data_IF_996160204790
#
_entry.id   IF_996160204790
#
_cell.length_a   1.000
_cell.length_b   1.000
_cell.length_c   1.000
_cell.angle_alpha   90.00
_cell.angle_beta   90.00
_cell.angle_gamma   90.00
#
_symmetry.space_group_name_H-M   'P 1'
#
loop_
_entity.id
_entity.type
_entity.pdbx_description
1 polymer ?
#
# COMPACT_ATOMS: atom_id res chain seq x y z
N UNK A 1 20.14 22.29 -19.93
CA UNK A 1 20.60 21.14 -19.88
C UNK A 1 20.50 20.63 -21.64
N UNK A 2 21.78 20.13 -22.30
CA UNK A 2 21.49 19.88 -23.51
C UNK A 2 20.89 18.50 -23.97
N UNK A 3 20.00 18.17 -24.36
CA UNK A 3 20.00 16.54 -24.77
C UNK A 3 21.01 15.85 -25.30
N UNK A 4 21.72 14.88 -24.63
CA UNK A 4 22.38 13.76 -25.19
C UNK A 4 21.26 12.98 -26.51
N UNK A 5 21.84 13.47 -27.67
CA UNK A 5 21.76 13.35 -28.92
C UNK A 5 22.07 11.63 -28.90
N UNK A 6 21.41 10.49 -29.22
CA UNK A 6 21.66 9.25 -29.61
C UNK A 6 22.83 9.31 -30.33
N UNK A 7 23.74 9.17 -30.29
CA UNK A 7 24.89 9.21 -31.50
C UNK A 7 25.09 7.62 -32.07
N UNK A 8 24.25 7.34 -33.31
CA UNK A 8 24.16 6.43 -33.91
C UNK A 8 25.94 5.83 -34.98
N UNK A 9 27.22 6.61 -33.93
CA UNK A 9 28.35 6.19 -34.58
C UNK A 9 28.29 4.44 -35.09
N UNK A 10 28.26 4.35 -37.05
CA UNK A 10 28.50 3.09 -37.35
C UNK A 10 29.81 2.89 -37.04
N UNK A 11 29.77 1.42 -36.34
CA UNK A 11 30.89 0.42 -36.20
C UNK A 11 31.73 0.55 -37.38
N UNK A 12 32.99 1.34 -37.54
CA UNK A 12 34.24 0.99 -38.72
C UNK A 12 34.89 -0.69 -39.13
N UNK A 13 34.66 -1.04 -38.20
CA UNK A 13 35.10 -2.84 -38.34
C UNK A 13 34.42 -3.52 -39.39
N UNK A 14 35.05 -3.60 -40.50
CA UNK A 14 34.76 -4.54 -41.58
C UNK A 14 34.72 -5.59 -41.48
N UNK A 15 35.29 -6.45 -40.23
CA UNK A 15 35.54 -7.62 -40.24
C UNK A 15 33.88 -8.67 -40.38
N UNK A 16 34.64 -9.71 -41.27
CA UNK A 16 32.63 -9.97 -41.79
C UNK A 16 32.39 -11.27 -40.24
N UNK A 17 31.20 -11.13 -40.73
CA UNK A 17 30.72 -12.33 -40.19
C UNK A 17 30.90 -13.91 -40.91
N UNK A 18 31.47 -14.73 -40.78
CA UNK A 18 31.05 -15.93 -40.90
C UNK A 18 30.69 -17.10 -40.46
N UNK A 19 29.86 -17.60 -41.11
CA UNK A 19 29.21 -19.00 -40.92
C UNK A 19 29.19 -19.85 -41.90
N UNK A 20 30.31 -20.84 -41.82
CA UNK A 20 31.13 -21.85 -42.72
C UNK A 20 30.43 -23.08 -42.74
N UNK A 21 29.40 -23.15 -41.57
CA UNK A 21 28.15 -24.67 -41.62
C UNK A 21 27.37 -24.20 -41.76
N UNK A 22 26.76 -23.07 -41.58
CA UNK A 22 25.32 -22.45 -42.24
C UNK A 22 24.65 -22.64 -40.75
N UNK A 23 24.80 -22.93 -39.74
CA UNK A 23 24.25 -23.05 -38.35
C UNK A 23 23.76 -21.94 -37.61
N UNK A 24 24.36 -20.80 -38.38
CA UNK A 24 23.67 -19.02 -38.11
C UNK A 24 22.67 -18.73 -38.70
N UNK A 25 22.66 -19.11 -40.27
CA UNK A 25 21.70 -18.94 -41.14
C UNK A 25 20.57 -19.20 -40.50
N UNK A 26 20.52 -20.88 -40.65
CA UNK A 26 19.84 -21.84 -40.09
C UNK A 26 18.62 -21.56 -38.94
N UNK A 27 19.61 -21.38 -37.63
CA UNK A 27 18.90 -20.31 -36.53
C UNK A 27 18.54 -19.25 -36.80
N UNK A 28 18.69 -18.12 -37.53
CA UNK A 28 18.17 -16.77 -37.36
C UNK A 28 17.10 -17.17 -38.65
N UNK A 29 17.08 -18.04 -39.61
CA UNK A 29 15.80 -18.32 -40.43
C UNK A 29 14.17 -18.94 -39.33
N UNK A 30 14.96 -19.63 -38.56
CA UNK A 30 13.83 -20.74 -37.75
C UNK A 30 13.35 -19.17 -36.60
N UNK A 31 13.97 -18.73 -36.55
CA UNK A 31 13.37 -17.61 -35.31
C UNK A 31 12.88 -16.31 -35.98
N UNK A 32 13.33 -15.77 -36.90
CA UNK A 32 12.65 -15.19 -38.16
C UNK A 32 11.13 -15.60 -38.42
N UNK A 33 10.69 -16.97 -38.61
CA UNK A 33 9.62 -17.47 -38.93
C UNK A 33 8.64 -17.66 -37.75
N UNK A 34 9.31 -17.36 -36.35
CA UNK A 34 8.72 -17.52 -34.77
C UNK A 34 8.19 -16.32 -35.54
N UNK A 35 9.07 -15.17 -35.73
CA UNK A 35 8.78 -13.58 -35.07
C UNK A 35 7.26 -13.31 -36.36
N UNK A 36 7.63 -13.81 -37.45
CA UNK A 36 6.25 -13.46 -38.23
C UNK A 36 5.02 -14.50 -38.17
N UNK A 37 4.81 -15.59 -37.47
CA UNK A 37 4.04 -16.46 -36.86
C UNK A 37 3.70 -15.46 -35.37
N UNK A 38 4.30 -14.94 -34.94
CA UNK A 38 3.61 -14.49 -33.51
C UNK A 38 3.10 -12.65 -33.76
N UNK A 39 3.95 -12.49 -34.86
CA UNK A 39 3.12 -11.43 -35.60
C UNK A 39 1.54 -11.16 -36.31
N UNK A 40 1.81 -12.30 -37.07
CA UNK A 40 -0.08 -12.71 -37.79
C UNK A 40 -0.67 -13.28 -36.89
N UNK A 41 -0.64 -13.98 -35.85
CA UNK A 41 -1.64 -14.49 -34.70
C UNK A 41 -1.80 -12.59 -34.41
N UNK A 42 -1.23 -12.20 -33.92
CA UNK A 42 -1.95 -11.38 -33.44
C UNK A 42 -2.43 -9.98 -34.12
N UNK A 43 -1.99 -9.40 -35.96
CA UNK A 43 -3.10 -9.13 -36.63
C UNK A 43 -4.61 -9.83 -36.91
N UNK A 44 -4.38 -11.39 -36.75
CA UNK A 44 -5.97 -12.09 -36.66
C UNK A 44 -6.29 -12.02 -35.32
N UNK A 45 -5.95 -11.99 -34.60
CA UNK A 45 -6.76 -11.51 -33.35
C UNK A 45 -7.21 -10.14 -33.22
N UNK A 46 -6.39 -9.35 -33.42
CA UNK A 46 -7.14 -8.38 -33.38
C UNK A 46 -8.07 -7.97 -34.92
N UNK A 47 -8.27 -8.18 -35.68
CA UNK A 47 -9.06 -8.33 -36.86
C UNK A 47 -10.28 -9.15 -36.26
N UNK A 48 -10.41 -10.03 -35.35
CA UNK A 48 -11.43 -10.87 -34.90
C UNK A 48 -12.52 -10.51 -33.46
N UNK A 49 -11.51 -8.69 -33.45
CA UNK A 49 -12.05 -8.40 -31.88
C UNK A 49 -11.82 -9.39 -30.39
N UNK A 50 -10.53 -9.69 -30.77
CA UNK A 50 -10.31 -11.34 -29.55
C UNK A 50 -9.15 -10.63 -28.99
N UNK A 51 -8.04 -10.00 -29.28
CA UNK A 51 -6.81 -9.05 -28.98
C UNK A 51 -6.94 -8.11 -28.04
N UNK A 52 -7.11 -9.00 -26.55
CA UNK A 52 -7.12 -8.34 -25.31
C UNK A 52 -6.16 -7.73 -24.54
N UNK A 53 -5.74 -7.25 -23.94
CA UNK A 53 -4.93 -6.65 -23.01
C UNK A 53 -3.70 -7.90 -22.36
N UNK A 54 -4.15 -8.71 -22.20
CA UNK A 54 -2.96 -10.06 -21.35
C UNK A 54 -2.24 -10.70 -22.66
N UNK A 55 -2.72 -10.95 -23.72
CA UNK A 55 -2.43 -11.11 -25.06
C UNK A 55 -1.44 -10.13 -25.55
N UNK A 56 -1.92 -8.82 -25.12
CA UNK A 56 -1.19 -7.56 -26.26
C UNK A 56 0.09 -7.89 -25.00
N UNK A 57 0.17 -7.67 -23.63
CA UNK A 57 1.78 -7.90 -23.18
C UNK A 57 2.23 -9.09 -23.08
N UNK A 58 1.84 -10.31 -23.34
CA UNK A 58 2.45 -11.31 -23.63
C UNK A 58 3.25 -11.16 -24.77
N UNK A 59 2.92 -10.79 -26.00
CA UNK A 59 3.26 -10.63 -27.19
C UNK A 59 4.46 -9.43 -27.22
N UNK A 60 4.54 -8.96 -26.52
CA UNK A 60 4.84 -8.11 -26.65
C UNK A 60 6.58 -8.24 -25.51
N UNK A 61 6.34 -9.23 -24.78
CA UNK A 61 7.37 -10.17 -24.14
C UNK A 61 7.81 -11.00 -25.07
N UNK A 62 7.11 -11.89 -25.84
CA UNK A 62 7.59 -12.52 -26.91
C UNK A 62 8.67 -11.81 -27.70
N UNK A 63 8.06 -11.06 -28.50
CA UNK A 63 8.88 -9.97 -29.16
C UNK A 63 10.41 -9.63 -28.96
N UNK A 64 10.37 -9.05 -27.48
CA UNK A 64 11.58 -8.61 -27.27
C UNK A 64 12.69 -9.58 -27.02
N UNK A 65 11.79 -10.73 -25.98
CA UNK A 65 12.51 -12.03 -25.61
C UNK A 65 13.38 -12.51 -27.52
N UNK A 66 12.36 -12.73 -28.17
CA UNK A 66 12.90 -13.62 -29.64
C UNK A 66 13.73 -12.10 -29.94
N UNK A 67 13.78 -11.29 -30.21
CA UNK A 67 14.82 -9.59 -30.43
C UNK A 67 16.20 -9.87 -29.91
N UNK A 68 16.26 -10.00 -28.88
CA UNK A 68 17.10 -10.20 -27.79
C UNK A 68 17.74 -11.24 -28.24
N UNK A 69 17.22 -12.74 -28.63
CA UNK A 69 17.63 -13.72 -28.92
C UNK A 69 18.53 -14.25 -30.21
N UNK A 70 18.38 -13.17 -30.85
CA UNK A 70 18.26 -12.93 -32.61
C UNK A 70 20.12 -12.67 -32.49
N UNK A 71 19.41 -11.13 -31.92
CA UNK A 71 20.90 -10.21 -31.60
C UNK A 71 21.89 -10.83 -30.83
N UNK A 72 21.92 -11.64 -29.78
CA UNK A 72 22.64 -12.67 -28.92
C UNK A 72 23.17 -13.60 -29.84
N UNK A 73 22.47 -14.53 -31.05
CA UNK A 73 22.85 -15.09 -31.90
C UNK A 73 23.79 -14.65 -32.76
N UNK A 74 23.99 -13.27 -33.02
CA UNK A 74 24.49 -12.37 -33.92
C UNK A 74 25.78 -11.84 -33.06
N UNK A 75 26.14 -12.07 -31.82
CA UNK A 75 27.23 -11.57 -31.23
C UNK A 75 26.90 -10.02 -30.57
N UNK A 76 25.78 -9.60 -30.12
CA UNK A 76 25.33 -8.08 -29.73
C UNK A 76 25.09 -8.49 -28.60
N UNK A 77 25.75 -9.37 -27.77
CA UNK A 77 25.48 -9.92 -26.44
C UNK A 77 26.14 -8.61 -25.12
N UNK A 78 27.23 -8.30 -25.87
CA UNK A 78 28.10 -7.51 -25.06
C UNK A 78 27.04 -5.89 -25.32
N UNK A 79 26.58 -5.62 -26.21
CA UNK A 79 26.01 -4.30 -26.66
C UNK A 79 24.60 -3.86 -25.70
N UNK A 80 23.79 -5.20 -25.76
CA UNK A 80 22.45 -5.59 -25.17
C UNK A 80 22.41 -5.53 -23.32
N UNK A 81 23.63 -6.23 -22.92
CA UNK A 81 23.69 -6.20 -21.80
C UNK A 81 24.29 -5.15 -21.42
N UNK A 82 25.38 -4.15 -22.28
CA UNK A 82 25.81 -2.89 -21.67
C UNK A 82 24.50 -2.09 -21.55
N UNK A 83 23.85 -1.81 -22.94
CA UNK A 83 21.99 -0.68 -22.73
C UNK A 83 21.30 -1.50 -21.32
N UNK A 84 21.25 -2.51 -21.36
CA UNK A 84 20.08 -2.75 -19.98
C UNK A 84 21.18 -2.38 -18.55
N UNK A 85 22.10 -2.56 -18.20
CA UNK A 85 23.14 -1.89 -17.27
C UNK A 85 23.06 -0.50 -17.15
N UNK A 86 22.92 0.25 -18.05
CA UNK A 86 23.10 1.67 -18.01
C UNK A 86 21.61 2.35 -18.02
N UNK A 87 21.16 1.43 -18.15
CA UNK A 87 19.31 1.71 -17.71
C UNK A 87 18.93 1.11 -16.45
N UNK A 88 19.71 0.23 -15.48
CA UNK A 88 19.41 -0.07 -14.37
C UNK A 88 19.96 0.80 -13.79
N UNK A 89 21.83 1.70 -14.14
CA UNK A 89 22.25 2.32 -13.13
C UNK A 89 21.82 3.20 -13.24
N UNK A 90 20.53 3.84 -14.40
CA UNK A 90 20.14 5.42 -14.33
C UNK A 90 18.84 5.47 -13.87
N UNK A 91 17.90 4.21 -13.74
CA UNK A 91 16.85 3.95 -12.69
C UNK A 91 17.61 4.05 -11.27
N UNK A 92 18.53 3.52 -10.53
CA UNK A 92 18.72 3.43 -9.24
C UNK A 92 19.17 4.77 -8.99
N UNK A 93 20.37 5.72 -9.82
CA UNK A 93 20.64 6.87 -9.89
C UNK A 93 19.35 7.95 -9.62
N UNK A 94 18.66 7.90 -10.65
CA UNK A 94 16.87 8.14 -10.50
C UNK A 94 16.63 8.17 -9.16
N UNK A 95 16.25 6.92 -8.57
CA UNK A 95 15.97 6.59 -7.43
C UNK A 95 16.64 7.27 -6.07
N UNK A 96 17.83 7.21 -5.97
CA UNK A 96 18.83 7.57 -5.02
C UNK A 96 18.21 9.49 -5.31
N UNK A 97 17.91 9.98 -5.95
CA UNK A 97 18.16 11.16 -6.33
C UNK A 97 16.90 11.66 -5.93
N UNK A 98 15.64 11.11 -5.76
CA UNK A 98 14.44 10.96 -5.92
C UNK A 98 14.05 10.76 -4.24
N UNK A 99 15.03 9.84 -3.42
CA UNK A 99 15.37 9.98 -2.35
C UNK A 99 15.60 11.16 -1.49
N UNK A 100 16.73 11.84 -1.77
CA UNK A 100 17.95 12.79 -1.46
C UNK A 100 16.84 14.11 -1.13
N UNK A 101 16.00 14.51 -2.81
CA UNK A 101 14.78 15.39 -2.76
C UNK A 101 14.04 15.23 -2.03
N UNK A 102 13.47 13.75 -1.51
CA UNK A 102 12.26 14.17 -0.60
C UNK A 102 12.81 14.55 0.71
N UNK A 103 14.03 13.83 1.25
CA UNK A 103 14.94 13.75 2.25
C UNK A 103 14.99 15.94 2.52
N UNK A 104 15.60 16.55 1.88
CA UNK A 104 15.90 17.99 1.44
C UNK A 104 14.65 18.09 1.74
N UNK A 105 13.24 17.90 1.32
CA UNK A 105 12.31 18.68 1.43
C UNK A 105 11.52 18.28 2.81
N UNK A 106 11.67 17.32 3.59
CA UNK A 106 11.31 17.08 5.00
C UNK A 106 12.52 17.30 5.98
N UNK A 107 13.30 18.05 5.65
CA UNK A 107 14.36 18.64 6.24
C UNK A 107 13.84 20.19 6.46
N UNK A 108 13.36 20.65 5.27
CA UNK A 108 12.74 22.25 5.28
C UNK A 108 11.84 22.53 6.50
N UNK A 109 11.31 21.66 6.94
CA UNK A 109 10.17 21.70 7.64
C UNK A 109 10.68 21.67 9.24
N UNK A 110 10.60 22.62 10.05
CA UNK A 110 11.17 22.67 10.75
C UNK A 110 10.70 21.73 12.03
N UNK A 111 11.61 21.04 12.96
CA UNK A 111 11.18 20.21 13.95
C UNK A 111 10.10 20.30 14.78
N UNK A 112 10.22 22.00 15.23
CA UNK A 112 8.61 22.41 15.64
C UNK A 112 7.50 22.39 15.37
N UNK A 113 7.58 22.99 13.52
CA UNK A 113 6.61 23.08 13.23
C UNK A 113 5.86 21.50 12.75
N UNK A 114 6.53 20.73 12.66
CA UNK A 114 6.24 18.68 12.79
C UNK A 114 5.86 18.65 14.31
N UNK A 115 6.26 19.11 14.94
CA UNK A 115 5.99 19.00 16.37
C UNK A 115 4.25 19.12 16.77
N UNK A 116 4.36 20.36 16.07
CA UNK A 116 3.16 21.33 16.81
C UNK A 116 2.09 20.68 16.05
N UNK A 117 2.21 20.20 14.64
CA UNK A 117 1.02 20.01 13.78
C UNK A 117 1.22 18.01 14.42
N UNK A 118 1.79 17.26 14.49
CA UNK A 118 1.88 15.83 15.00
C UNK A 118 1.01 16.41 16.61
N UNK A 119 0.87 17.40 17.02
CA UNK A 119 0.16 17.63 18.52
C UNK A 119 -1.33 17.84 18.04
N UNK A 120 -1.44 18.90 17.33
CA UNK A 120 -2.92 18.94 16.24
C UNK A 120 -3.36 17.41 16.14
N UNK A 121 -2.76 16.97 15.57
CA UNK A 121 -3.61 15.75 14.84
C UNK A 121 -4.02 14.76 15.95
N UNK A 122 -2.73 14.16 17.10
CA UNK A 122 -3.23 13.74 18.45
C UNK A 122 -4.29 14.61 18.85
N UNK A 123 -4.53 15.93 19.10
CA UNK A 123 -5.65 17.01 19.53
C UNK A 123 -7.16 16.41 19.52
N UNK A 124 -7.08 16.46 18.09
CA UNK A 124 -8.16 16.10 17.23
C UNK A 124 -8.70 15.02 17.12
N UNK A 125 -8.03 13.84 16.79
CA UNK A 125 -8.36 12.28 17.47
C UNK A 125 -8.30 12.02 18.59
N UNK A 126 -8.14 12.85 19.81
CA UNK A 126 -8.75 12.42 20.97
C UNK A 126 -9.69 12.84 21.10
N UNK A 127 -10.26 14.39 20.73
CA UNK A 127 -11.44 15.11 20.73
C UNK A 127 -12.73 13.99 20.06
N UNK A 128 -12.09 13.84 18.94
CA UNK A 128 -13.21 12.96 17.69
C UNK A 128 -13.58 11.53 18.71
N UNK A 129 -12.73 10.60 19.02
CA UNK A 129 -12.97 9.45 19.86
C UNK A 129 -13.60 9.65 21.06
N UNK A 130 -13.33 10.71 21.69
CA UNK A 130 -14.23 10.71 22.83
C UNK A 130 -15.76 11.28 22.96
N UNK A 131 -15.90 12.35 21.49
CA UNK A 131 -17.30 12.84 20.89
C UNK A 131 -18.32 11.25 20.05
N UNK A 132 -17.12 10.59 19.83
CA UNK A 132 -17.58 9.23 19.02
C UNK A 132 -17.56 7.81 19.52
N UNK A 133 -16.46 8.04 20.30
CA UNK A 133 -16.31 6.31 21.09
C UNK A 133 -15.98 6.49 22.22
N UNK A 134 -15.53 5.83 22.85
CA UNK A 134 -14.82 5.41 24.22
C UNK A 134 -14.87 6.24 25.19
N UNK A 135 -14.03 7.19 24.17
CA UNK A 135 -12.78 8.41 24.79
C UNK A 135 -11.57 7.75 25.17
N UNK A 136 -11.46 6.39 25.40
CA UNK A 136 -10.16 5.76 26.39
C UNK A 136 -9.28 5.31 24.70
N UNK A 137 -7.78 5.86 24.94
CA UNK A 137 -7.14 5.75 23.69
C UNK A 137 -5.64 5.10 24.49
N UNK A 138 -5.38 4.00 24.31
CA UNK A 138 -3.91 3.71 24.82
C UNK A 138 -2.68 4.18 24.47
N UNK A 139 -2.47 4.46 23.34
CA UNK A 139 -1.44 5.10 22.26
C UNK A 139 -1.92 5.40 21.04
N UNK A 140 -1.26 6.45 20.66
CA UNK A 140 -1.08 6.89 19.17
C UNK A 140 0.21 7.08 19.11
N UNK A 141 1.34 6.56 18.20
CA UNK A 141 1.92 6.28 17.64
C UNK A 141 2.49 6.64 15.86
N UNK A 142 2.96 7.35 15.98
CA UNK A 142 3.43 7.37 14.50
C UNK A 142 4.72 7.00 14.37
N UNK A 143 5.41 6.16 12.72
CA UNK A 143 5.66 5.62 12.00
C UNK A 143 5.95 5.98 10.46
N UNK A 144 7.01 5.69 9.59
CA UNK A 144 7.19 5.85 8.14
C UNK A 144 6.03 5.87 7.43
N UNK A 145 5.51 5.33 7.68
CA UNK A 145 3.82 4.90 6.90
C UNK A 145 2.39 5.82 7.61
N UNK A 146 2.47 6.31 8.71
CA UNK A 146 1.44 7.15 9.19
C UNK A 146 1.55 7.19 10.19
N UNK A 147 -0.08 6.74 11.35
CA UNK A 147 0.23 6.85 12.61
C UNK A 147 -1.00 5.92 12.58
N UNK A 148 -0.82 4.90 13.71
CA UNK A 148 -1.50 4.05 14.31
C UNK A 148 -2.04 4.14 15.79
N UNK A 149 -3.37 4.27 15.89
CA UNK A 149 -3.99 4.11 17.07
C UNK A 149 -4.26 2.92 17.97
N UNK A 150 -4.55 2.86 19.26
CA UNK A 150 -4.83 1.64 19.97
C UNK A 150 -6.11 2.31 20.62
N UNK A 151 -7.31 1.84 20.57
CA UNK A 151 -8.22 2.66 21.59
C UNK A 151 -8.37 1.57 22.07
N UNK A 152 -9.27 1.75 23.68
CA UNK A 152 -9.94 0.46 24.19
C UNK A 152 -11.09 0.65 24.53
N UNK A 153 -11.49 -0.73 24.19
CA UNK A 153 -13.36 -0.67 24.62
C UNK A 153 -13.78 -0.51 25.98
N UNK A 154 -12.90 -0.13 27.12
CA UNK A 154 -13.14 0.34 28.63
C UNK A 154 -14.04 1.84 28.36
N UNK A 155 -14.68 2.19 28.74
CA UNK A 155 -15.28 3.23 28.71
C UNK A 155 -14.97 4.12 29.53
N UNK A 156 -13.86 5.02 29.67
CA UNK A 156 -12.97 6.21 30.55
C UNK A 156 -13.84 7.52 30.60
N UNK A 157 -14.22 7.69 31.88
CA UNK A 157 -14.92 9.45 31.55
C UNK A 157 -13.73 9.95 31.30
N UNK A 158 -13.35 11.16 30.46
CA UNK A 158 -12.29 12.16 30.39
C UNK A 158 -12.32 12.53 31.76
N UNK A 159 -11.07 12.96 32.24
CA UNK A 159 -11.17 13.45 33.74
C UNK A 159 -11.43 14.31 34.37
N UNK A 160 -12.01 15.38 33.78
CA UNK A 160 -12.89 16.38 34.17
C UNK A 160 -14.02 17.02 33.20
N UNK A 161 -14.30 15.86 32.42
CA UNK A 161 -15.50 16.96 31.25
C UNK A 161 -16.74 16.06 31.16
N UNK A 162 -16.77 14.60 31.22
CA UNK A 162 -18.12 14.19 31.39
C UNK A 162 -17.86 12.78 32.05
N UNK A 163 -19.21 12.32 32.89
CA UNK A 163 -19.29 11.42 33.54
C UNK A 163 -19.48 10.10 32.83
N UNK A 164 -18.64 9.04 33.63
CA UNK A 164 -19.06 7.67 32.49
C UNK A 164 -20.31 7.46 32.41
N UNK A 165 -21.49 7.82 33.12
CA UNK A 165 -23.30 7.53 32.91
C UNK A 165 -23.04 8.18 31.50
N UNK A 166 -22.74 9.39 31.42
CA UNK A 166 -23.31 10.39 30.22
C UNK A 166 -22.28 9.80 28.83
N UNK A 167 -20.91 9.25 29.02
CA UNK A 167 -20.67 8.57 27.74
C UNK A 167 -21.22 7.61 27.59
N UNK A 168 -21.16 6.21 28.43
CA UNK A 168 -22.28 5.61 28.27
C UNK A 168 -24.11 5.86 27.43
N UNK A 169 -24.25 6.77 27.82
CA UNK A 169 -25.57 7.04 27.59
C UNK A 169 -25.68 7.51 26.04
N UNK A 170 -24.62 8.16 25.54
CA UNK A 170 -24.27 8.82 24.59
C UNK A 170 -23.81 7.39 23.32
N UNK A 171 -22.97 6.58 23.65
CA UNK A 171 -22.92 5.01 22.92
C UNK A 171 -24.20 4.44 22.88
N UNK A 172 -25.19 4.47 23.83
CA UNK A 172 -26.40 3.76 24.15
C UNK A 172 -27.35 4.49 22.43
N UNK A 173 -27.22 5.80 23.05
CA UNK A 173 -28.19 6.08 21.76
C UNK A 173 -27.58 6.44 20.29
N UNK A 174 -26.17 6.49 20.18
CA UNK A 174 -25.44 6.13 19.05
C UNK A 174 -25.98 4.78 18.45
N UNK A 175 -26.37 4.27 19.46
CA UNK A 175 -27.03 2.60 19.28
C UNK A 175 -25.87 1.79 19.30
N UNK A 176 -24.73 1.35 20.40
CA UNK A 176 -23.74 0.63 20.51
C UNK A 176 -24.20 -0.18 22.07
N UNK A 177 -23.95 -0.80 21.73
CA UNK A 177 -23.76 -2.21 22.79
C UNK A 177 -23.58 -2.23 24.21
N UNK A 178 -23.58 -1.53 25.18
CA UNK A 178 -22.72 -1.63 26.33
C UNK A 178 -22.73 -2.24 27.11
N UNK A 179 -21.78 -3.25 28.02
CA UNK A 179 -21.92 -4.34 28.98
C UNK A 179 -21.26 -3.46 30.31
N UNK A 180 -22.10 -3.73 31.44
CA UNK A 180 -21.45 -3.51 32.82
C UNK A 180 -20.57 -4.84 33.73
N UNK A 181 -19.54 -4.98 34.08
CA UNK A 181 -18.54 -5.69 34.34
C UNK A 181 -18.21 -5.29 35.81
N UNK A 182 -18.25 -6.39 36.57
CA UNK A 182 -17.58 -6.53 37.79
C UNK A 182 -16.47 -5.45 38.28
N UNK A 183 -15.41 -5.92 37.90
CA UNK A 183 -14.27 -4.78 38.32
C UNK A 183 -13.73 -4.17 37.08
N UNK A 184 -14.09 -4.17 36.08
CA UNK A 184 -14.10 -3.37 35.05
C UNK A 184 -14.65 -2.21 34.35
N UNK A 185 -16.04 -1.60 35.03
CA UNK A 185 -16.56 -0.88 34.69
C UNK A 185 -17.65 -1.38 33.55
N UNK A 186 -17.61 -0.47 32.71
CA UNK A 186 -18.52 -0.24 31.39
C UNK A 186 -17.46 -0.37 30.25
N UNK A 187 -18.13 -1.75 29.40
CA UNK A 187 -17.04 -1.60 28.29
C UNK A 187 -18.04 -1.42 26.87
N UNK A 188 -17.62 -1.62 25.86
CA UNK A 188 -18.49 -2.07 24.54
C UNK A 188 -18.69 -3.76 24.55
N UNK A 189 -19.70 -4.22 23.80
CA UNK A 189 -19.86 -5.11 24.43
C UNK A 189 -19.29 -5.87 22.51
N UNK A 190 -18.76 -7.10 22.69
CA UNK A 190 -18.17 -7.65 22.01
C UNK A 190 -19.76 -8.64 21.05
N UNK A 191 -20.14 -7.63 19.94
CA UNK A 191 -21.29 -8.41 19.05
C UNK A 191 -21.04 -7.70 17.66
N UNK A 192 -21.39 -8.55 16.81
CA UNK A 192 -21.47 -8.30 15.66
C UNK A 192 -22.13 -6.80 15.18
N UNK A 193 -22.87 -6.51 15.44
CA UNK A 193 -23.32 -5.29 15.48
C UNK A 193 -22.52 -3.86 16.14
N UNK A 194 -21.74 -4.16 16.55
CA UNK A 194 -20.87 -2.85 17.48
C UNK A 194 -19.40 -3.35 16.65
N UNK A 195 -18.88 -4.24 16.30
CA UNK A 195 -18.14 -4.65 14.81
C UNK A 195 -18.05 -3.76 13.86
N UNK A 196 -19.84 -3.97 13.14
CA UNK A 196 -20.02 -3.08 12.26
C UNK A 196 -19.98 -1.99 12.06
N UNK A 197 -20.77 -1.16 13.28
CA UNK A 197 -20.62 -0.30 13.58
C UNK A 197 -19.34 0.41 13.84
N UNK A 198 -18.59 0.19 14.59
CA UNK A 198 -16.67 0.43 14.86
C UNK A 198 -16.84 0.77 13.01
N UNK A 199 -16.79 -0.35 12.16
CA UNK A 199 -16.46 -0.17 10.95
C UNK A 199 -17.02 0.86 10.22
N UNK A 200 -18.07 1.26 10.39
CA UNK A 200 -18.76 2.32 9.77
C UNK A 200 -17.78 3.62 10.09
N UNK A 201 -18.09 3.46 11.48
CA UNK A 201 -17.54 4.85 12.10
C UNK A 201 -16.59 4.92 11.48
N UNK A 202 -15.40 4.45 11.48
CA UNK A 202 -14.00 4.94 10.32
C UNK A 202 -13.68 4.88 9.47
N UNK A 203 -14.40 4.05 9.01
CA UNK A 203 -15.16 4.53 7.13
C UNK A 203 -15.32 5.73 6.87
N UNK A 204 -16.04 6.11 7.22
CA UNK A 204 -17.18 7.63 7.62
C UNK A 204 -16.21 8.50 8.13
N UNK A 205 -15.45 8.47 8.96
CA UNK A 205 -14.75 9.60 9.50
C UNK A 205 -13.21 9.62 8.91
N UNK A 206 -12.81 8.40 8.48
CA UNK A 206 -11.39 8.48 8.36
C UNK A 206 -11.25 7.46 6.68
N UNK A 207 -11.79 8.30 5.70
CA UNK A 207 -11.99 6.90 4.88
C UNK A 207 -10.75 6.24 4.25
N UNK A 208 -9.32 7.05 4.33
CA UNK A 208 -7.72 6.14 3.97
C UNK A 208 -7.36 5.46 5.36
N UNK A 209 -8.26 5.41 6.26
CA UNK A 209 -8.58 4.26 7.69
C UNK A 209 -8.47 2.97 7.73
N UNK A 210 -7.54 2.05 8.29
CA UNK A 210 -8.44 0.64 8.55
C UNK A 210 -8.41 0.19 9.41
N UNK A 211 -9.22 -0.50 10.03
CA UNK A 211 -9.20 -1.22 11.13
C UNK A 211 -8.22 -2.72 11.29
N UNK A 212 -6.99 -2.66 11.68
CA UNK A 212 -6.05 -3.58 11.58
C UNK A 212 -6.61 -4.59 12.54
N UNK A 213 -6.76 -4.55 13.64
CA UNK A 213 -7.67 -5.73 14.72
C UNK A 213 -8.61 -4.99 15.58
N UNK A 214 -9.46 -6.42 15.97
CA UNK A 214 -10.45 -5.94 17.15
C UNK A 214 -10.03 -7.18 17.98
N UNK A 215 -9.42 -6.79 19.09
CA UNK A 215 -9.27 -7.78 20.10
C UNK A 215 -10.52 -8.04 21.09
N UNK A 216 -10.55 -9.02 21.42
CA UNK A 216 -12.20 -9.44 22.59
C UNK A 216 -11.26 -10.00 23.63
N UNK A 217 -12.44 -10.07 24.73
CA UNK A 217 -11.92 -10.58 26.07
C UNK A 217 -13.05 -10.70 26.72
N UNK A 218 -13.45 -11.51 27.71
CA UNK A 218 -14.38 -12.29 28.83
C UNK A 218 -13.82 -11.67 29.94
N UNK A 219 -14.98 -11.62 30.62
CA UNK A 219 -15.07 -10.94 31.55
C UNK A 219 -16.22 -11.61 32.58
N UNK A 220 -16.46 -11.23 33.82
CA UNK A 220 -17.54 -11.32 34.53
C UNK A 220 -18.58 -10.33 34.91
N UNK A 221 -19.92 -10.49 34.45
CA UNK A 221 -21.28 -9.71 34.43
C UNK A 221 -21.48 -9.46 35.14
N UNK A 222 -21.59 -7.77 36.00
CA UNK A 222 -22.07 -7.32 36.88
C UNK A 222 -23.43 -7.59 37.10
N UNK A 223 -24.62 -7.53 36.42
CA UNK A 223 -25.95 -7.55 36.17
C UNK A 223 -26.04 -8.92 36.33
N UNK A 224 -26.24 -9.93 35.46
CA UNK A 224 -25.96 -11.21 35.34
C UNK A 224 -25.02 -12.31 36.73
N UNK A 225 -25.66 -12.90 37.54
CA UNK A 225 -25.12 -13.71 38.52
C UNK A 225 -24.41 -14.19 37.81
N UNK A 226 -23.21 -13.95 37.53
CA UNK A 226 -21.93 -14.99 37.61
C UNK A 226 -22.08 -15.65 35.94
N UNK A 227 -22.70 -14.99 34.86
CA UNK A 227 -22.27 -14.90 33.31
C UNK A 227 -21.03 -14.44 33.03
N UNK A 228 -20.46 -14.83 32.09
CA UNK A 228 -19.45 -14.37 31.52
C UNK A 228 -19.93 -13.33 30.22
N UNK A 229 -19.06 -12.16 30.34
CA UNK A 229 -19.95 -11.34 29.36
C UNK A 229 -18.48 -11.36 28.26
N UNK A 230 -18.91 -11.09 27.02
CA UNK A 230 -17.49 -10.53 25.95
C UNK A 230 -17.64 -9.85 25.67
N UNK A 231 -16.31 -9.15 25.52
CA UNK A 231 -16.00 -7.49 25.76
C UNK A 231 -15.05 -7.13 24.39
N UNK A 232 -15.07 -5.93 23.91
CA UNK A 232 -13.87 -5.26 23.15
C UNK A 232 -12.65 -4.65 24.31
N UNK A 233 -11.65 -5.95 23.67
CA UNK A 233 -10.88 -4.60 24.87
C UNK A 233 -9.95 -3.68 23.80
N UNK A 234 -9.43 -4.45 22.73
CA UNK A 234 -8.56 -2.95 22.30
C UNK A 234 -9.40 -3.13 20.84
N UNK A 235 -9.21 -1.92 20.06
CA UNK A 235 -9.26 -1.67 19.00
C UNK A 235 -7.93 -1.11 17.78
N UNK A 236 -7.16 -1.68 17.20
CA UNK A 236 -6.31 -1.14 16.57
C UNK A 236 -6.57 -0.67 15.00
N UNK A 237 -5.96 0.50 14.77
CA UNK A 237 -6.44 1.11 13.48
C UNK A 237 -5.17 2.08 12.64
N UNK A 238 -4.72 2.05 11.38
CA UNK A 238 -3.79 2.50 10.60
C UNK A 238 -4.18 3.36 10.20
N UNK A 239 -3.86 5.06 9.96
CA UNK A 239 -4.06 6.58 9.78
C UNK A 239 -2.89 5.77 8.59
N UNK A 240 -3.37 5.67 6.72
CA UNK A 240 -2.12 6.02 6.05
C UNK A 240 -1.76 7.41 5.65
N UNK A 241 -2.96 8.23 5.49
CA UNK A 241 -3.31 9.57 5.14
C UNK A 241 -3.30 10.23 6.38
N UNK A 242 -2.79 10.59 6.99
CA UNK A 242 -3.12 11.98 8.07
C UNK A 242 -3.92 12.89 7.53
N UNK A 243 -4.18 13.73 6.47
CA UNK A 243 -4.82 14.98 6.16
C UNK A 243 -6.54 14.50 6.29
N UNK A 244 -6.93 13.37 6.53
CA UNK A 244 -8.09 12.44 7.16
C UNK A 244 -8.40 12.80 8.50
N UNK A 245 -7.82 13.18 9.63
CA UNK A 245 -7.93 13.88 10.75
C UNK A 245 -7.65 15.40 11.09
#
# INVERSE_FOLDING_TARGET
MEERKINFKKNDDNTPVLDPDGTLHGMLCVKMETLVKNFSLLLYLLQKGELNEGTKESSAELFEQNSIEILNSLGYEGDINKKYNEYIQEIRSLNHENLELRKQLGMKVSNEDARERLKLICESFYEWWHNEGTGNIESITFNEYGMTATLRGYIHPFRHVRKAEEQVSMLKHKGFDVSSLVRYGQHLTASEKNFNMLKELFENSFPHSNIDKINTTTYLGSESKGEYIYVISEIIVNFNNLDDI
#
